data_IF_400516590586
#
_entry.id   IF_400516590586
#
_cell.length_a   1.000
_cell.length_b   1.000
_cell.length_c   1.000
_cell.angle_alpha   90.00
_cell.angle_beta   90.00
_cell.angle_gamma   90.00
#
_symmetry.space_group_name_H-M   'P 1'
#
loop_
_entity.id
_entity.type
_entity.pdbx_description
1 polymer ?
#
# COMPACT_ATOMS: atom_id res chain seq x y z
N UNK A 1 -15.87 -13.14 -15.60
CA UNK A 1 -14.27 -12.81 -15.86
C UNK A 1 -14.00 -11.92 -14.80
N UNK A 2 -12.77 -12.76 -14.17
CA UNK A 2 -12.11 -12.07 -13.01
C UNK A 2 -11.99 -10.55 -13.51
N UNK A 3 -12.20 -9.31 -12.32
CA UNK A 3 -11.76 -8.35 -12.10
C UNK A 3 -10.12 -8.06 -12.14
N UNK A 4 -9.73 -6.93 -12.52
CA UNK A 4 -7.78 -6.41 -12.18
C UNK A 4 -7.40 -7.64 -11.19
N UNK A 5 -7.65 -7.41 -9.81
CA UNK A 5 -7.24 -8.46 -9.12
C UNK A 5 -7.48 -9.50 -9.21
N UNK A 6 -8.18 -10.36 -9.62
CA UNK A 6 -8.58 -11.75 -10.14
C UNK A 6 -7.47 -12.25 -11.22
N UNK A 7 -6.87 -11.22 -12.20
CA UNK A 7 -5.99 -11.32 -13.14
C UNK A 7 -4.52 -10.97 -12.64
N UNK A 8 -4.26 -10.22 -11.95
CA UNK A 8 -2.83 -9.98 -10.92
C UNK A 8 -2.75 -11.37 -10.26
N UNK A 9 -4.12 -11.77 -9.67
CA UNK A 9 -3.61 -12.75 -8.57
C UNK A 9 -3.33 -14.50 -9.41
N UNK A 10 -3.67 -14.51 -11.24
CA UNK A 10 -3.54 -15.88 -11.85
C UNK A 10 -1.99 -15.60 -12.11
N UNK A 11 -1.52 -14.67 -13.02
CA UNK A 11 -0.44 -13.91 -12.91
C UNK A 11 0.87 -14.03 -12.03
N UNK A 12 0.24 -13.46 -10.50
CA UNK A 12 1.34 -13.40 -9.83
C UNK A 12 2.91 -13.54 -9.65
N UNK A 13 2.93 -14.90 -9.95
CA UNK A 13 4.46 -15.44 -9.81
C UNK A 13 5.11 -14.66 -11.58
N UNK A 14 4.38 -13.86 -12.07
CA UNK A 14 5.37 -13.71 -13.23
C UNK A 14 5.04 -12.05 -13.02
N UNK A 15 4.75 -11.38 -12.54
CA UNK A 15 4.09 -9.87 -11.93
C UNK A 15 5.28 -9.47 -11.50
N UNK A 16 5.86 -8.49 -11.99
CA UNK A 16 7.11 -7.44 -11.08
C UNK A 16 6.09 -6.41 -10.31
N UNK A 17 6.75 -6.06 -9.00
CA UNK A 17 5.83 -5.02 -8.18
C UNK A 17 6.97 -3.93 -8.49
N UNK A 18 6.84 -2.74 -8.36
CA UNK A 18 7.36 -1.84 -7.41
C UNK A 18 6.79 -1.09 -6.35
N UNK A 19 7.39 -0.38 -5.31
CA UNK A 19 6.82 0.04 -3.93
C UNK A 19 7.11 1.40 -4.24
N UNK A 20 6.48 1.99 -4.20
CA UNK A 20 7.12 3.80 -3.73
C UNK A 20 7.92 4.34 -2.83
N UNK A 21 7.83 5.05 -2.60
CA UNK A 21 8.25 5.74 -1.09
C UNK A 21 6.98 5.29 -0.04
N UNK A 22 7.10 5.42 1.02
CA UNK A 22 5.93 5.28 2.15
C UNK A 22 5.94 6.71 2.71
N UNK A 23 4.69 6.77 2.85
CA UNK A 23 4.35 8.11 4.31
C UNK A 23 4.12 7.32 5.37
N UNK A 24 4.62 8.37 6.57
CA UNK A 24 4.77 7.90 7.60
C UNK A 24 4.35 9.31 8.60
N UNK A 25 3.13 9.31 9.21
CA UNK A 25 2.63 11.14 9.27
C UNK A 25 3.14 11.97 9.03
N UNK A 26 2.66 12.05 7.69
CA UNK A 26 2.65 12.84 6.44
C UNK A 26 4.01 13.38 5.89
N UNK A 27 4.97 12.70 5.95
CA UNK A 27 6.14 12.71 5.42
C UNK A 27 6.87 11.58 4.94
N UNK A 28 7.25 11.70 3.92
CA UNK A 28 8.34 10.13 3.18
C UNK A 28 8.98 9.62 4.52
N UNK A 29 8.91 8.57 4.78
CA UNK A 29 9.86 7.38 5.28
C UNK A 29 11.04 7.70 5.12
N UNK A 30 12.49 7.56 6.15
CA UNK A 30 13.14 8.26 6.47
C UNK A 30 14.13 6.70 6.05
N UNK A 31 13.52 5.62 6.16
CA UNK A 31 14.40 4.49 5.58
C UNK A 31 14.58 4.07 4.02
N UNK A 32 15.47 3.33 3.88
CA UNK A 32 15.90 3.31 2.33
C UNK A 32 15.17 2.84 1.77
N UNK A 33 14.91 3.01 0.50
CA UNK A 33 14.26 2.13 -0.53
C UNK A 33 14.60 0.30 -0.26
N UNK A 34 15.28 0.17 -0.12
CA UNK A 34 15.87 -1.03 -0.13
C UNK A 34 15.62 -1.89 1.11
N UNK A 35 15.81 -1.65 2.27
CA UNK A 35 15.05 -2.20 3.45
C UNK A 35 13.04 -2.35 3.25
N UNK A 36 12.73 -1.73 2.23
CA UNK A 36 11.15 -1.90 2.05
C UNK A 36 10.99 -2.43 0.88
N UNK A 37 11.78 -2.92 0.05
CA UNK A 37 11.71 -3.98 -1.16
C UNK A 37 11.57 -5.04 -0.64
N UNK A 38 12.55 -5.26 0.50
CA UNK A 38 12.71 -6.64 1.40
C UNK A 38 10.85 -7.38 2.25
N UNK A 39 10.35 -6.45 2.25
CA UNK A 39 9.17 -6.68 3.40
C UNK A 39 7.84 -7.07 2.53
N UNK A 40 7.80 -7.01 1.71
CA UNK A 40 6.67 -7.47 0.37
C UNK A 40 7.29 -8.34 -0.69
N UNK A 41 8.97 -8.95 -0.89
CA UNK A 41 8.66 -10.25 -1.27
C UNK A 41 8.20 -11.80 -0.97
N UNK A 42 7.19 -11.76 0.43
CA UNK A 42 7.16 -12.98 0.74
C UNK A 42 5.54 -13.19 -0.09
N UNK A 43 4.72 -12.05 -0.90
CA UNK A 43 3.84 -11.58 -1.33
C UNK A 43 3.48 -12.86 -2.51
N UNK A 44 4.40 -13.23 -3.05
CA UNK A 44 5.22 -14.14 -4.62
C UNK A 44 5.20 -13.33 -5.87
N UNK A 45 4.90 -12.50 -6.14
CA UNK A 45 5.82 -11.21 -7.11
C UNK A 45 6.62 -12.08 -7.43
N UNK A 46 6.94 -12.31 -9.45
CA UNK A 46 8.63 -12.51 -9.54
C UNK A 46 9.51 -11.23 -9.58
N UNK A 47 9.42 -10.47 -8.84
CA UNK A 47 10.34 -9.45 -8.39
C UNK A 47 9.34 -8.00 -7.34
N UNK A 48 10.32 -7.70 -6.73
CA UNK A 48 9.73 -6.47 -5.74
C UNK A 48 10.90 -5.86 -5.10
N UNK A 49 11.05 -4.64 -6.41
CA UNK A 49 11.83 -3.47 -6.06
C UNK A 49 11.04 -2.13 -5.15
N UNK A 50 11.98 -1.88 -4.27
CA UNK A 50 11.06 -0.50 -3.97
C UNK A 50 11.95 1.01 -4.06
N UNK A 51 11.43 2.01 -4.20
CA UNK A 51 12.32 3.34 -4.99
C UNK A 51 11.94 4.55 -3.59
N UNK A 52 12.25 5.26 -3.71
CA UNK A 52 12.23 6.32 -2.54
C UNK A 52 11.42 7.47 -3.80
N UNK A 53 11.21 7.37 -5.33
CA UNK A 53 10.26 8.32 -5.60
C UNK A 53 8.57 7.70 -5.34
N UNK A 54 8.11 8.81 -5.47
CA UNK A 54 6.89 8.82 -5.47
C UNK A 54 5.82 10.12 -5.95
N UNK A 55 4.80 10.04 -5.45
CA UNK A 55 3.88 11.46 -5.21
C UNK A 55 3.83 11.50 -4.13
N UNK A 56 4.26 13.32 -4.05
CA UNK A 56 3.70 14.21 -2.76
C UNK A 56 2.27 14.08 -2.97
N UNK A 57 1.59 14.00 -1.62
CA UNK A 57 0.36 13.42 -1.46
C UNK A 57 -0.04 14.88 -0.94
N UNK A 58 -0.96 15.41 -1.38
CA UNK A 58 -1.41 16.54 -0.42
C UNK A 58 -3.13 15.78 -0.18
N UNK A 59 -3.17 15.65 1.00
CA UNK A 59 -4.17 15.26 1.71
C UNK A 59 -5.05 15.83 2.65
N UNK A 60 -6.06 16.41 2.14
CA UNK A 60 -6.95 17.01 2.98
C UNK A 60 -7.31 16.38 4.44
N UNK A 61 -6.81 16.86 5.76
CA UNK A 61 -7.75 16.51 7.09
C UNK A 61 -9.19 15.73 6.86
N UNK A 62 -9.75 14.28 7.34
CA UNK A 62 -10.74 14.58 7.02
C UNK A 62 -10.65 13.19 7.90
N UNK A 63 -11.97 12.93 8.95
CA UNK A 63 -12.14 11.83 9.73
C UNK A 63 -12.67 10.36 9.05
N UNK A 64 -13.00 10.72 7.78
CA UNK A 64 -13.40 9.58 6.91
C UNK A 64 -12.41 9.14 6.82
N UNK A 65 -11.77 7.38 6.94
CA UNK A 65 -10.66 6.97 6.24
C UNK A 65 -10.69 6.58 4.91
N UNK A 66 -11.95 5.88 4.37
CA UNK A 66 -12.61 5.84 3.14
C UNK A 66 -12.22 7.15 1.96
N UNK A 67 -12.45 8.60 2.73
CA UNK A 67 -12.95 9.62 2.32
C UNK A 67 -10.57 10.08 1.99
N UNK A 68 -10.00 9.52 3.06
CA UNK A 68 -8.24 9.84 2.87
C UNK A 68 -8.39 8.60 1.48
N UNK A 69 -8.20 7.44 2.18
CA UNK A 69 -8.11 6.33 1.03
C UNK A 69 -8.28 6.90 -0.43
N UNK A 70 -9.41 7.75 -0.88
CA UNK A 70 -10.11 8.20 -2.34
C UNK A 70 -8.89 9.45 -2.65
N UNK A 71 -8.85 10.14 -1.42
CA UNK A 71 -7.77 11.16 -2.08
C UNK A 71 -6.48 10.86 -2.22
N UNK A 72 -5.87 9.60 -1.65
CA UNK A 72 -4.36 9.02 -1.89
C UNK A 72 -4.35 8.29 -3.44
N UNK A 73 -5.63 7.42 -3.18
CA UNK A 73 -5.95 6.39 -4.77
C UNK A 73 -6.17 7.22 -6.01
N UNK A 74 -6.16 8.31 -6.19
CA UNK A 74 -6.09 9.56 -7.34
C UNK A 74 -5.08 9.80 -7.47
N UNK A 75 -4.61 10.30 -6.19
CA UNK A 75 -3.22 11.23 -6.49
C UNK A 75 -1.92 9.89 -7.36
N UNK A 76 -1.75 8.85 -6.93
CA UNK A 76 -0.99 8.16 -6.94
C UNK A 76 -1.53 7.72 -8.38
N UNK A 77 -2.63 7.41 -8.89
CA UNK A 77 -3.30 7.33 -10.17
C UNK A 77 -2.53 8.19 -11.02
N UNK A 78 -2.79 9.53 -10.58
CA UNK A 78 -2.14 10.74 -11.73
C UNK A 78 -0.33 10.15 -11.94
N UNK A 79 0.27 10.09 -10.70
CA UNK A 79 1.41 10.09 -10.73
C UNK A 79 1.94 9.16 -11.31
N UNK A 80 1.33 7.47 -11.25
CA UNK A 80 1.60 6.54 -12.47
C UNK A 80 1.15 6.71 -13.23
N UNK A 81 -0.03 6.98 -14.03
CA UNK A 81 -0.19 7.80 -15.71
C UNK A 81 0.86 8.74 -16.38
N UNK A 82 1.60 9.69 -15.39
CA UNK A 82 2.03 10.31 -15.42
C UNK A 82 4.04 9.91 -15.85
N UNK A 83 4.27 9.07 -15.03
CA UNK A 83 5.68 8.27 -14.19
C UNK A 83 5.69 7.26 -15.41
N UNK A 84 4.73 6.54 -15.74
CA UNK A 84 4.76 4.79 -16.48
C UNK A 84 5.72 4.02 -15.96
N UNK A 85 5.63 3.77 -14.67
CA UNK A 85 6.81 2.95 -14.43
C UNK A 85 6.82 1.34 -14.69
N UNK A 86 7.89 0.91 -15.33
CA UNK A 86 8.58 0.07 -15.78
C UNK A 86 7.79 -1.82 -14.87
N UNK A 87 7.91 -1.20 -13.84
CA UNK A 87 6.88 -2.69 -13.34
C UNK A 87 5.74 -2.99 -13.97
N UNK A 88 4.79 -4.27 -13.72
CA UNK A 88 3.70 -4.17 -14.09
C UNK A 88 2.48 -3.51 -13.67
N UNK A 89 2.87 -3.49 -12.11
CA UNK A 89 1.99 -3.20 -10.83
C UNK A 89 3.07 -2.03 -10.05
N UNK A 90 2.44 -1.27 -8.98
CA UNK A 90 2.60 -0.54 -8.61
C UNK A 90 1.97 -0.66 -7.11
N UNK A 91 2.53 -0.35 -5.52
CA UNK A 91 2.18 0.01 -4.54
C UNK A 91 2.63 1.01 -3.99
N UNK A 92 1.64 1.82 -3.40
CA UNK A 92 2.18 3.06 -2.56
C UNK A 92 1.34 2.80 -1.23
N UNK A 93 1.69 3.14 0.26
CA UNK A 93 1.14 2.92 1.58
C UNK A 93 1.28 4.14 1.93
N UNK A 94 1.04 4.59 2.72
CA UNK A 94 0.69 5.68 3.52
C UNK A 94 -0.03 5.83 5.21
N UNK A 95 0.41 5.79 5.98
CA UNK A 95 0.87 5.79 7.48
C UNK A 95 -0.09 6.33 8.48
N UNK A 96 -1.06 6.80 8.96
CA UNK A 96 -1.20 7.95 9.83
C UNK A 96 -0.98 7.49 10.92
N UNK A 97 1.02 7.48 11.60
CA UNK A 97 1.39 6.94 12.68
C UNK A 97 1.65 8.15 13.26
N UNK A 98 1.68 8.35 14.34
CA UNK A 98 1.98 9.46 15.13
C UNK A 98 2.42 9.13 16.41
N UNK A 99 3.59 10.33 17.35
CA UNK A 99 3.45 9.91 18.41
C UNK A 99 2.47 10.69 19.49
N UNK A 100 1.92 10.05 20.51
CA UNK A 100 0.38 10.41 21.42
C UNK A 100 0.66 9.61 22.92
N UNK A 101 1.15 10.77 23.63
CA UNK A 101 1.26 10.42 25.14
C UNK A 101 2.49 9.44 25.25
N UNK A 102 3.39 9.99 24.33
CA UNK A 102 4.93 9.16 24.52
C UNK A 102 5.31 8.27 23.58
N UNK A 103 3.75 7.43 23.73
CA UNK A 103 3.88 6.35 22.91
C UNK A 103 3.32 6.48 21.23
N UNK A 104 4.69 5.84 19.93
CA UNK A 104 3.87 5.48 18.62
C UNK A 104 2.97 4.62 18.77
N UNK A 105 1.66 5.04 18.05
CA UNK A 105 0.50 4.29 17.20
C UNK A 105 0.25 4.86 16.21
N UNK A 106 0.09 3.82 15.14
CA UNK A 106 -1.46 4.08 14.11
C UNK A 106 -2.36 4.26 13.92
N UNK A 107 -2.87 5.01 13.36
CA UNK A 107 -4.49 5.87 13.81
C UNK A 107 -5.63 4.86 12.30
N UNK A 108 -4.23 5.01 11.15
CA UNK A 108 -5.19 3.83 10.20
C UNK A 108 -3.67 4.01 9.20
N UNK A 109 -4.10 2.90 8.23
CA UNK A 109 -2.75 2.06 7.42
C UNK A 109 -3.82 2.37 5.80
N UNK A 110 -3.44 2.90 5.11
CA UNK A 110 -3.45 2.86 3.27
C UNK A 110 -2.96 2.67 2.73
N UNK A 111 -3.43 1.91 1.60
CA UNK A 111 -2.39 1.42 0.47
C UNK A 111 -3.20 1.69 -0.87
N UNK A 112 -2.34 1.56 -1.74
CA UNK A 112 -3.12 1.46 -2.84
C UNK A 112 -2.46 0.72 -4.06
N UNK A 113 -2.73 -0.22 -4.71
CA UNK A 113 -1.98 -0.82 -5.96
C UNK A 113 -2.66 -0.86 -6.85
N UNK A 114 -1.86 -0.41 -8.11
CA UNK A 114 -2.34 0.51 -9.54
C UNK A 114 -1.40 -0.70 -10.52
N UNK A 115 -2.25 -0.93 -11.53
CA UNK A 115 -1.53 -1.81 -12.64
C UNK A 115 -0.54 -0.45 -13.50
N UNK A 116 0.24 -0.83 -14.48
CA UNK A 116 1.26 -0.13 -15.26
C UNK A 116 0.53 1.18 -15.92
N UNK A 117 -0.78 1.03 -16.32
CA UNK A 117 -1.33 1.90 -17.16
C UNK A 117 -2.23 3.08 -16.02
N UNK A 118 -1.81 2.48 -14.78
CA UNK A 118 -2.76 3.72 -13.40
C UNK A 118 -4.08 3.36 -13.12
N UNK A 119 -4.40 2.43 -13.88
CA UNK A 119 -6.03 1.42 -13.41
C UNK A 119 -5.52 0.93 -11.56
N UNK A 120 -6.39 1.54 -10.95
CA UNK A 120 -6.62 0.57 -9.70
C UNK A 120 -6.95 -1.22 -9.68
N UNK A 121 -5.78 -1.65 -9.07
CA UNK A 121 -6.26 -3.22 -9.08
C UNK A 121 -6.72 -3.06 -7.96
N UNK A 122 -6.11 -2.76 -6.55
CA UNK A 122 -6.36 -3.19 -5.35
C UNK A 122 -6.30 -1.67 -4.58
N UNK A 123 -7.69 -1.34 -3.53
CA UNK A 123 -7.22 -0.09 -2.56
C UNK A 123 -7.69 -0.61 -1.20
N UNK A 124 -7.32 -0.57 -0.44
CA UNK A 124 -7.50 -0.69 0.71
C UNK A 124 -7.40 0.17 2.53
N UNK A 125 -7.55 -0.25 3.22
CA UNK A 125 -7.31 0.49 4.65
C UNK A 125 -8.05 -0.22 5.31
N UNK A 126 -6.92 0.10 6.55
CA UNK A 126 -7.19 -0.67 8.30
C UNK A 126 -6.99 0.51 8.90
N UNK A 127 -8.06 0.18 10.42
CA UNK A 127 -7.62 0.90 11.15
C UNK A 127 -8.34 0.02 12.47
N UNK A 128 -8.63 0.86 13.66
CA UNK A 128 -8.92 0.42 15.17
C UNK A 128 -10.16 -0.69 15.10
N UNK A 129 -10.55 -0.15 14.04
CA UNK A 129 -12.39 -1.53 13.68
C UNK A 129 -12.36 -2.57 13.11
N UNK A 130 -11.33 -2.70 12.36
CA UNK A 130 -10.54 -3.66 11.77
C UNK A 130 -9.66 -5.20 12.78
N UNK A 131 -9.86 -6.22 12.33
CA UNK A 131 -9.51 -7.57 13.04
C UNK A 131 -8.52 -7.63 12.63
N UNK A 132 -7.57 -7.51 11.38
CA UNK A 132 -6.36 -7.29 10.98
C UNK A 132 -5.35 -6.39 11.95
N UNK A 133 -5.79 -4.77 11.44
CA UNK A 133 -5.62 -4.05 12.49
C UNK A 133 -5.33 -4.38 13.95
N UNK A 134 -6.04 -4.60 14.69
CA UNK A 134 -6.39 -4.87 16.05
C UNK A 134 -5.14 -6.07 16.27
N UNK A 135 -4.73 -7.23 15.36
CA UNK A 135 -3.90 -8.82 15.55
C UNK A 135 -2.81 -7.91 15.73
N UNK A 136 -2.34 -7.25 14.94
CA UNK A 136 -1.08 -6.60 14.27
C UNK A 136 -0.63 -5.40 15.61
N UNK A 137 -1.70 -4.37 15.80
CA UNK A 137 -1.65 -3.61 17.18
C UNK A 137 -0.36 -2.93 16.72
N UNK A 138 -0.54 -1.90 15.34
CA UNK A 138 0.83 -1.38 14.15
C UNK A 138 1.35 -0.27 15.54
N UNK A 139 2.68 0.01 15.79
CA UNK A 139 3.01 0.81 17.18
C UNK A 139 4.94 1.20 15.84
N UNK A 140 4.76 0.83 14.40
CA UNK A 140 5.98 1.04 13.89
C UNK A 140 5.82 1.10 12.62
N UNK A 141 6.56 1.81 11.26
CA UNK A 141 6.32 1.72 10.32
C UNK A 141 6.08 -0.17 9.82
N UNK A 142 7.09 -0.77 10.33
CA UNK A 142 7.33 -2.11 10.04
C UNK A 142 6.49 -2.87 10.46
N UNK A 143 5.61 -3.01 11.38
CA UNK A 143 4.29 -3.10 12.06
C UNK A 143 3.19 -2.66 10.89
N UNK A 144 3.38 -1.40 10.27
CA UNK A 144 2.20 -1.07 9.07
C UNK A 144 2.55 -1.63 7.77
N UNK A 145 3.51 -1.88 7.43
CA UNK A 145 3.68 -2.54 6.70
C UNK A 145 3.59 -3.90 6.64
N UNK A 146 4.22 -4.58 7.97
CA UNK A 146 3.64 -6.12 8.11
C UNK A 146 1.99 -6.44 7.79
N UNK A 147 1.25 -5.24 8.01
CA UNK A 147 -0.44 -5.51 7.66
C UNK A 147 -0.78 -4.83 6.32
N UNK A 148 -0.32 -4.64 5.46
CA UNK A 148 -0.09 -4.72 4.50
C UNK A 148 0.46 -5.62 3.41
N UNK A 149 1.39 -5.98 4.07
CA UNK A 149 1.66 -7.35 3.24
C UNK A 149 0.48 -8.83 3.90
N UNK A 150 -0.20 -8.29 5.13
CA UNK A 150 -1.06 -9.65 5.13
C UNK A 150 -2.07 -9.16 4.48
N UNK A 151 -3.21 -8.13 4.19
CA UNK A 151 -4.00 -7.57 3.62
C UNK A 151 -3.85 -7.74 2.43
N UNK A 152 -2.30 -7.95 1.43
CA UNK A 152 -2.12 -8.12 0.33
C UNK A 152 -2.81 -9.17 0.11
N UNK A 153 -2.02 -10.04 0.58
CA UNK A 153 -2.31 -11.67 0.76
C UNK A 153 -3.79 -11.78 0.53
N UNK A 154 -4.24 -11.51 1.47
CA UNK A 154 -5.78 -11.79 1.99
C UNK A 154 -6.82 -11.24 0.54
N UNK A 155 -6.66 -10.07 0.31
CA UNK A 155 -7.23 -9.20 -0.90
C UNK A 155 -7.06 -10.49 -2.23
N UNK A 156 -5.76 -11.12 -2.24
CA UNK A 156 -5.32 -11.32 -3.72
C UNK A 156 -6.34 -13.52 -3.57
N UNK A 157 -6.23 -13.48 -2.44
CA UNK A 157 -7.12 -14.91 -1.83
C UNK A 157 -8.32 -14.47 -2.38
N UNK A 158 -9.31 -13.77 -2.00
CA UNK A 158 -10.50 -13.29 -2.13
C UNK A 158 -10.69 -13.07 -3.37
N UNK A 159 -10.10 -12.59 -4.88
CA UNK A 159 -10.06 -12.46 -5.72
C UNK A 159 -10.58 -13.36 -6.55
N UNK A 160 -10.26 -15.00 -5.89
CA UNK A 160 -10.10 -16.21 -6.58
C UNK A 160 -11.78 -16.74 -6.16
N UNK A 161 -12.55 -15.92 -5.48
CA UNK A 161 -14.15 -16.00 -4.82
C UNK A 161 -15.11 -15.47 -5.09
N UNK A 162 -15.61 -14.90 -6.12
CA UNK A 162 -16.64 -14.14 -7.40
C UNK A 162 -17.79 -14.74 -6.67
#
# INVERSE_FOLDING_TARGET
>A
MGGRAGRLRKQLAESTLVVLGVRAGGRTDEKTAAERGVWLAPVGFKSVVATDAGPMLDLKDSPNEQEVLWQAARQVRAWVQQHTPQADYVLMADFAISRIGGETKAAAVHWVLCDRQGDWVLVDYQNSHHADFQQVDPKSVEDCVRLVEIRLKKRLQEANNP
#
